data_IF_362625251825
#
_entry.id   IF_362625251825
#
_cell.length_a   1.000
_cell.length_b   1.000
_cell.length_c   1.000
_cell.angle_alpha   90.00
_cell.angle_beta   90.00
_cell.angle_gamma   90.00
#
_symmetry.space_group_name_H-M   'P 1'
#
loop_
_entity.id
_entity.type
_entity.pdbx_description
1 polymer ?
#
# COMPACT_ATOMS: atom_id res chain seq x y z
N UNK A 1 16.39 0.65 -1.31
CA UNK A 1 16.53 -0.69 -2.35
C UNK A 1 17.12 -1.54 -2.02
N UNK A 2 16.33 -3.04 -2.48
CA UNK A 2 17.85 -4.51 -2.05
C UNK A 2 18.43 -4.51 -3.30
N UNK A 3 19.91 -5.08 -2.61
CA UNK A 3 20.81 -5.67 -3.89
C UNK A 3 20.50 -6.72 -4.05
N UNK A 4 20.00 -7.29 -5.04
CA UNK A 4 19.86 -8.64 -5.52
C UNK A 4 21.07 -9.37 -5.29
N UNK A 5 21.04 -10.96 -4.51
CA UNK A 5 21.83 -11.91 -4.86
C UNK A 5 22.88 -12.32 -6.34
N UNK A 6 23.70 -11.77 -6.45
CA UNK A 6 24.19 -11.95 -7.69
C UNK A 6 25.88 -12.72 -7.45
N UNK A 7 26.39 -13.50 -8.57
CA UNK A 7 27.68 -14.06 -8.79
C UNK A 7 28.51 -13.91 -10.10
N UNK A 8 29.63 -13.49 -10.12
CA UNK A 8 30.15 -13.70 -11.46
C UNK A 8 31.14 -14.58 -11.65
N UNK A 9 30.87 -15.52 -12.73
CA UNK A 9 32.25 -16.50 -13.37
C UNK A 9 32.66 -15.93 -14.50
N UNK A 10 33.44 -16.69 -15.07
CA UNK A 10 34.58 -16.09 -16.07
C UNK A 10 35.07 -17.24 -16.81
N UNK A 11 35.23 -17.19 -18.02
CA UNK A 11 35.49 -17.62 -19.30
C UNK A 11 37.04 -17.10 -19.79
N UNK A 12 38.06 -17.70 -20.72
CA UNK A 12 38.82 -17.05 -21.31
C UNK A 12 38.01 -15.63 -22.40
N UNK A 13 37.24 -16.01 -23.25
CA UNK A 13 36.54 -15.17 -23.56
C UNK A 13 34.87 -14.25 -23.14
N UNK A 14 34.46 -14.90 -22.27
CA UNK A 14 33.30 -14.20 -21.71
C UNK A 14 33.68 -14.07 -20.13
N UNK A 15 33.19 -12.83 -19.62
CA UNK A 15 32.64 -12.87 -18.03
C UNK A 15 30.77 -13.46 -18.00
N UNK A 16 30.41 -13.95 -17.18
CA UNK A 16 29.24 -14.46 -16.97
C UNK A 16 28.77 -13.95 -15.99
N UNK A 17 27.61 -12.72 -15.55
CA UNK A 17 26.90 -12.74 -14.63
C UNK A 17 25.73 -13.11 -14.49
N UNK A 18 25.60 -14.14 -12.93
CA UNK A 18 24.45 -14.66 -12.49
C UNK A 18 23.31 -13.67 -11.37
N UNK A 19 23.02 -12.97 -11.93
CA UNK A 19 21.49 -12.57 -10.76
C UNK A 19 20.05 -13.17 -10.08
N UNK A 20 20.09 -13.10 -8.68
CA UNK A 20 19.17 -13.98 -8.38
C UNK A 20 17.99 -13.35 -7.85
N UNK A 21 16.52 -12.74 -8.49
CA UNK A 21 15.93 -12.54 -8.28
C UNK A 21 14.35 -13.21 -7.82
N UNK A 22 13.87 -13.40 -7.09
CA UNK A 22 13.19 -14.30 -6.87
C UNK A 22 11.54 -14.10 -7.11
N UNK A 23 11.52 -12.51 -6.94
CA UNK A 23 9.84 -12.26 -7.38
C UNK A 23 9.70 -11.48 -8.32
N UNK A 24 10.64 -10.80 -9.23
CA UNK A 24 10.35 -9.80 -10.20
C UNK A 24 10.41 -10.40 -11.75
N UNK A 25 10.09 -9.66 -12.80
CA UNK A 25 9.26 -10.16 -14.07
C UNK A 25 10.41 -9.40 -15.24
N UNK A 26 10.73 -10.41 -15.81
CA UNK A 26 11.58 -9.74 -17.16
C UNK A 26 11.48 -8.70 -17.60
N UNK A 27 10.57 -8.14 -17.58
CA UNK A 27 9.92 -7.14 -18.82
C UNK A 27 10.22 -5.98 -17.48
N UNK A 28 10.26 -5.87 -16.10
CA UNK A 28 10.93 -5.01 -15.09
C UNK A 28 11.95 -5.02 -14.91
N UNK A 29 13.37 -5.19 -15.76
CA UNK A 29 14.36 -4.90 -16.01
C UNK A 29 15.50 -4.31 -17.19
N UNK A 30 15.88 -2.94 -17.04
CA UNK A 30 16.94 -2.66 -17.83
C UNK A 30 18.29 -2.75 -17.73
N UNK A 31 19.33 -3.19 -18.62
CA UNK A 31 20.40 -3.58 -18.62
C UNK A 31 21.37 -2.67 -19.10
N UNK A 32 22.21 -2.24 -18.69
CA UNK A 32 23.12 -1.15 -19.31
C UNK A 32 24.77 -1.50 -19.01
N UNK A 33 25.04 -1.50 -20.18
CA UNK A 33 26.75 -2.08 -20.35
C UNK A 33 27.71 -0.50 -20.96
N UNK A 34 28.82 -0.49 -20.57
CA UNK A 34 30.04 0.29 -21.05
C UNK A 34 30.86 0.86 -20.40
N UNK A 35 32.05 0.05 -21.39
CA UNK A 35 33.20 -0.22 -20.79
C UNK A 35 33.73 -0.25 -19.32
N UNK A 36 33.80 0.02 -18.80
CA UNK A 36 33.95 -0.71 -17.02
C UNK A 36 32.82 -0.78 -16.13
N UNK A 37 31.71 -0.05 -16.40
CA UNK A 37 30.31 -0.19 -15.74
C UNK A 37 29.89 -0.84 -16.47
N UNK A 38 28.82 -1.99 -15.14
CA UNK A 38 27.30 -2.55 -16.01
C UNK A 38 26.30 -1.64 -14.78
N UNK A 39 25.53 -1.80 -15.03
CA UNK A 39 24.22 -0.94 -14.86
C UNK A 39 22.56 -1.99 -14.86
N UNK A 40 22.24 -2.81 -14.22
CA UNK A 40 21.14 -3.44 -14.19
C UNK A 40 20.58 -2.54 -12.90
N UNK A 41 19.23 -3.03 -12.99
CA UNK A 41 18.13 -1.93 -12.32
C UNK A 41 17.97 -2.14 -11.21
N UNK A 42 19.75 -2.06 -10.37
CA UNK A 42 19.40 -1.70 -9.47
C UNK A 42 21.33 -1.04 -8.87
N UNK A 43 21.70 -0.32 -9.01
CA UNK A 43 22.80 0.01 -8.50
C UNK A 43 24.24 0.13 -9.64
N UNK A 44 25.17 0.61 -10.14
CA UNK A 44 26.43 0.49 -11.00
C UNK A 44 26.56 -0.28 -9.71
N UNK A 45 27.86 -1.79 -10.86
CA UNK A 45 28.97 -2.24 -10.83
C UNK A 45 30.05 -1.81 -11.61
N UNK A 46 30.72 -1.67 -10.76
CA UNK A 46 32.83 -1.59 -11.83
C UNK A 46 33.16 -2.87 -11.46
N UNK A 47 33.41 -3.20 -13.04
CA UNK A 47 34.10 -4.42 -13.34
C UNK A 47 35.71 -3.90 -13.53
N UNK A 48 36.38 -5.03 -12.71
CA UNK A 48 37.75 -4.63 -12.96
C UNK A 48 38.65 -4.89 -14.15
N UNK A 49 37.99 -5.18 -15.31
CA UNK A 49 38.61 -4.86 -16.72
C UNK A 49 37.22 -4.98 -17.99
N UNK A 50 37.96 -4.06 -18.82
CA UNK A 50 36.72 -3.82 -19.57
C UNK A 50 36.24 -4.67 -20.66
N UNK A 51 35.09 -3.97 -20.96
CA UNK A 51 33.65 -4.94 -21.76
C UNK A 51 33.68 -3.93 -22.93
N UNK A 52 33.43 -5.22 -24.33
CA UNK A 52 33.12 -4.34 -25.81
C UNK A 52 31.53 -5.25 -26.33
N UNK A 53 30.49 -3.86 -26.65
CA UNK A 53 29.67 -4.03 -27.34
C UNK A 53 29.26 -4.22 -28.58
N UNK A 54 29.32 -5.99 -29.01
CA UNK A 54 29.83 -6.83 -30.43
C UNK A 54 28.56 -7.10 -30.66
N UNK A 55 27.67 -6.99 -30.13
CA UNK A 55 26.87 -7.92 -31.06
C UNK A 55 26.26 -9.28 -30.35
N UNK A 56 27.57 -9.94 -29.52
CA UNK A 56 27.66 -11.25 -29.40
C UNK A 56 27.14 -11.53 -27.76
N UNK A 57 26.49 -10.64 -27.53
CA UNK A 57 25.75 -10.79 -25.45
C UNK A 57 25.11 -11.59 -25.53
N UNK A 58 24.54 -12.28 -24.98
CA UNK A 58 23.47 -13.30 -24.66
C UNK A 58 22.94 -13.36 -23.15
N UNK A 59 21.94 -12.33 -22.63
CA UNK A 59 20.73 -12.73 -21.85
C UNK A 59 20.02 -13.54 -21.38
N UNK A 60 20.08 -14.77 -20.76
CA UNK A 60 18.84 -15.66 -20.56
C UNK A 60 18.28 -16.26 -19.30
N UNK A 61 17.00 -15.79 -19.37
CA UNK A 61 16.39 -16.14 -18.25
C UNK A 61 15.87 -17.44 -18.03
N UNK A 62 16.47 -18.39 -16.73
CA UNK A 62 15.61 -19.44 -16.44
C UNK A 62 15.11 -19.61 -15.21
N UNK A 63 14.29 -20.13 -15.32
CA UNK A 63 12.77 -20.29 -14.39
C UNK A 63 12.65 -21.77 -13.49
N UNK A 64 13.85 -22.71 -13.80
CA UNK A 64 14.39 -23.93 -12.71
C UNK A 64 14.22 -23.64 -11.50
N UNK A 65 13.80 -24.86 -10.67
CA UNK A 65 13.56 -25.07 -8.94
C UNK A 65 13.18 -23.81 -8.52
N UNK A 66 12.30 -23.19 -8.76
CA UNK A 66 11.50 -21.80 -7.40
C UNK A 66 12.69 -20.54 -7.74
N UNK A 67 14.18 -20.73 -7.95
CA UNK A 67 14.50 -19.41 -7.90
C UNK A 67 15.22 -19.19 -9.30
N UNK A 68 14.13 -17.67 -9.66
CA UNK A 68 14.32 -17.22 -10.89
C UNK A 68 15.91 -16.73 -11.40
N UNK A 69 16.32 -17.15 -12.20
CA UNK A 69 17.90 -16.48 -12.44
C UNK A 69 18.10 -16.13 -14.04
N UNK A 70 18.53 -14.60 -13.50
CA UNK A 70 18.97 -13.81 -14.78
C UNK A 70 20.95 -14.23 -15.69
N UNK A 71 21.16 -15.08 -16.15
CA UNK A 71 22.16 -14.84 -16.93
C UNK A 71 22.68 -14.52 -17.69
N UNK A 72 23.21 -13.39 -17.57
CA UNK A 72 23.81 -12.42 -19.05
C UNK A 72 25.88 -12.87 -19.39
N UNK A 73 25.66 -13.24 -20.48
CA UNK A 73 27.15 -13.33 -20.85
C UNK A 73 27.81 -12.45 -21.90
N UNK A 74 28.55 -11.70 -21.06
CA UNK A 74 29.65 -10.32 -21.58
C UNK A 74 30.95 -10.67 -22.05
N UNK A 75 30.72 -10.19 -23.66
CA UNK A 75 32.26 -10.55 -24.11
C UNK A 75 33.76 -9.82 -23.50
N UNK A 76 34.49 -10.29 -23.40
CA UNK A 76 35.76 -9.58 -22.63
C UNK A 76 36.26 -8.28 -24.01
N UNK A 77 36.94 -7.07 -23.62
CA UNK A 77 37.70 -6.76 -24.69
C UNK A 77 39.15 -7.22 -25.45
N UNK A 78 39.74 -7.92 -24.42
CA UNK A 78 40.66 -8.94 -24.29
C UNK A 78 40.49 -10.18 -23.81
N UNK A 79 40.33 -11.27 -25.19
CA UNK A 79 40.63 -12.13 -25.00
C UNK A 79 41.65 -13.17 -24.48
N UNK A 80 41.58 -13.74 -23.10
CA UNK A 80 42.50 -14.11 -21.91
C UNK A 80 42.52 -13.77 -21.02
N UNK A 81 42.07 -12.20 -20.79
CA UNK A 81 42.50 -11.86 -19.93
C UNK A 81 41.38 -12.46 -18.48
N UNK A 82 42.40 -12.72 -17.06
CA UNK A 82 41.96 -12.72 -16.20
C UNK A 82 41.67 -12.03 -15.33
N UNK A 83 39.65 -11.47 -15.27
CA UNK A 83 39.51 -10.68 -14.14
C UNK A 83 40.15 -11.30 -12.67
N UNK A 84 40.50 -10.21 -12.06
CA UNK A 84 41.05 -10.58 -10.41
C UNK A 84 40.30 -9.88 -8.98
N UNK A 85 39.74 -10.50 -8.57
CA UNK A 85 39.00 -10.06 -7.24
C UNK A 85 37.48 -10.47 -7.58
N UNK A 86 36.93 -10.91 -8.44
CA UNK A 86 35.74 -11.12 -8.81
C UNK A 86 34.30 -11.67 -7.42
N UNK A 87 35.46 -12.42 -6.50
CA UNK A 87 34.87 -13.33 -5.41
C UNK A 87 34.74 -11.73 -4.31
N UNK A 88 35.24 -10.46 -4.37
CA UNK A 88 35.56 -9.77 -3.81
C UNK A 88 34.00 -8.58 -3.83
N UNK A 89 32.93 -9.18 -3.84
CA UNK A 89 31.39 -8.11 -3.91
C UNK A 89 31.65 -7.34 -3.63
N UNK A 90 31.82 -6.90 -2.04
CA UNK A 90 31.82 -5.39 -1.29
C UNK A 90 33.15 -4.51 -2.66
N UNK A 91 34.07 -5.33 -2.89
CA UNK A 91 34.95 -4.13 -4.00
C UNK A 91 34.45 -3.79 -5.01
N UNK A 92 33.71 -4.44 -5.47
CA UNK A 92 32.87 -4.74 -7.09
C UNK A 92 31.47 -3.05 -6.77
N UNK A 93 31.35 -2.82 -5.62
CA UNK A 93 29.96 -1.74 -5.06
C UNK A 93 30.70 -1.06 -4.63
N UNK A 94 31.95 -0.84 -4.66
CA UNK A 94 32.77 0.29 -3.79
C UNK A 94 32.76 1.61 -5.08
N UNK A 95 32.25 2.81 -4.49
CA UNK A 95 32.76 4.04 -5.85
C UNK A 95 33.99 4.20 -5.52
N UNK A 96 34.60 4.64 -6.96
CA UNK A 96 35.88 5.06 -7.31
C UNK A 96 36.50 6.40 -6.75
N UNK A 97 36.48 6.35 -4.94
CA UNK A 97 36.95 7.97 -4.63
C UNK A 97 38.47 8.57 -5.05
N UNK A 98 38.21 9.41 -5.89
CA UNK A 98 38.86 10.31 -5.88
C UNK A 98 40.40 10.44 -4.72
N UNK A 99 41.11 10.29 -4.79
CA UNK A 99 42.31 9.96 -3.68
C UNK A 99 43.20 11.95 -4.22
N UNK A 100 42.55 12.54 -3.63
CA UNK A 100 42.98 14.49 -3.19
C UNK A 100 43.11 13.97 -2.00
N UNK A 101 44.06 13.84 -1.25
CA UNK A 101 44.83 14.63 -0.07
C UNK A 101 45.33 16.03 0.18
N UNK A 102 44.71 17.03 0.04
CA UNK A 102 45.15 18.24 -0.32
C UNK A 102 45.90 18.22 1.49
N UNK A 103 47.79 19.04 1.38
CA UNK A 103 48.00 19.65 2.23
C UNK A 103 47.69 21.10 2.63
N UNK A 104 47.78 21.01 4.13
CA UNK A 104 47.21 22.45 4.91
C UNK A 104 48.29 23.19 5.35
N UNK A 105 48.69 23.86 4.17
CA UNK A 105 49.71 24.94 4.20
C UNK A 105 49.42 26.27 3.39
N UNK A 106 48.79 27.26 3.11
CA UNK A 106 48.78 28.76 2.52
C UNK A 106 49.92 29.16 2.31
N UNK A 107 50.42 29.66 1.07
CA UNK A 107 51.57 30.61 0.53
C UNK A 107 50.85 31.20 -0.15
N UNK A 108 50.98 32.52 -0.10
CA UNK A 108 50.74 33.88 -1.04
C UNK A 108 51.62 33.61 -2.79
N UNK A 109 50.92 33.57 -3.71
CA UNK A 109 51.68 34.11 -4.88
C UNK A 109 50.35 34.39 -6.06
N UNK A 110 50.01 35.00 -6.66
CA UNK A 110 49.42 35.84 -7.87
C UNK A 110 49.44 35.36 -9.41
N UNK A 111 48.84 34.36 -9.09
CA UNK A 111 48.26 34.94 -11.08
C UNK A 111 46.92 34.09 -11.34
N UNK A 112 46.21 34.86 -12.13
CA UNK A 112 45.12 35.05 -12.61
C UNK A 112 45.62 33.84 -13.94
N UNK A 113 44.27 32.91 -14.46
CA UNK A 113 43.92 32.11 -15.43
C UNK A 113 42.52 30.97 -15.53
N UNK A 114 41.97 31.89 -15.86
CA UNK A 114 40.71 31.25 -16.85
C UNK A 114 40.19 30.23 -16.13
N UNK A 115 38.87 29.90 -16.11
CA UNK A 115 37.87 29.22 -15.55
C UNK A 115 37.54 28.39 -16.63
N UNK A 116 37.97 27.34 -16.95
CA UNK A 116 37.10 26.12 -17.76
C UNK A 116 36.30 25.65 -17.12
N UNK A 117 34.98 25.88 -17.66
CA UNK A 117 33.70 25.34 -17.20
C UNK A 117 34.22 24.09 -17.23
N UNK A 118 34.71 23.47 -16.04
CA UNK A 118 34.13 21.50 -16.24
C UNK A 118 32.83 21.12 -16.46
N UNK A 119 32.42 20.30 -17.49
CA UNK A 119 30.90 19.74 -17.07
C UNK A 119 30.85 19.16 -16.26
N UNK A 120 29.47 19.67 -15.08
CA UNK A 120 29.30 19.29 -14.20
C UNK A 120 28.89 17.55 -14.41
N UNK A 121 29.97 16.60 -14.68
CA UNK A 121 29.05 15.21 -14.57
C UNK A 121 28.18 14.91 -13.28
N UNK A 122 27.26 14.81 -13.51
CA UNK A 122 25.92 14.77 -12.51
C UNK A 122 26.01 13.89 -11.32
N UNK A 123 26.69 13.88 -10.37
CA UNK A 123 26.98 13.13 -9.49
C UNK A 123 25.52 12.59 -8.86
N UNK A 124 25.54 11.43 -9.21
CA UNK A 124 24.53 10.13 -8.82
C UNK A 124 24.79 9.71 -7.79
N UNK A 125 25.76 9.93 -7.20
CA UNK A 125 26.02 9.35 -5.45
C UNK A 125 25.61 10.07 -4.54
N UNK A 126 25.04 9.70 -3.86
CA UNK A 126 24.70 10.47 -2.80
C UNK A 126 24.94 10.21 -1.58
N UNK A 127 25.92 10.85 -1.07
CA UNK A 127 26.87 10.45 -0.24
C UNK A 127 26.26 10.09 1.22
N UNK A 128 27.01 9.06 1.57
CA UNK A 128 26.16 8.66 2.80
C UNK A 128 26.96 9.12 4.23
N UNK A 129 26.46 9.54 5.01
CA UNK A 129 27.43 9.36 6.18
C UNK A 129 26.80 8.35 7.15
N UNK A 130 28.02 7.73 7.50
CA UNK A 130 28.15 6.52 8.13
C UNK A 130 26.71 6.74 9.56
N UNK A 131 25.90 5.76 9.55
CA UNK A 131 25.25 5.76 11.04
C UNK A 131 26.24 5.74 12.05
N UNK A 132 25.95 6.58 12.70
CA UNK A 132 26.72 6.69 14.14
C UNK A 132 25.52 5.93 15.13
N UNK A 133 25.65 4.83 15.80
CA UNK A 133 25.25 4.79 16.57
C UNK A 133 24.77 5.35 17.79
N UNK A 134 24.19 6.10 18.00
CA UNK A 134 23.91 7.46 18.80
C UNK A 134 23.79 6.57 20.20
N UNK A 135 24.76 6.23 21.00
CA UNK A 135 24.81 5.42 22.43
C UNK A 135 24.03 6.44 23.03
N UNK A 136 22.28 5.61 23.82
CA UNK A 136 21.20 6.34 23.96
C UNK A 136 20.72 7.62 23.63
N UNK A 137 19.94 7.35 22.30
CA UNK A 137 18.91 8.45 22.37
C UNK A 137 17.71 7.55 21.87
N UNK A 138 16.61 7.31 22.83
CA UNK A 138 15.16 7.45 22.30
C UNK A 138 15.29 6.23 20.91
N UNK A 139 14.77 5.34 20.60
CA UNK A 139 13.75 5.07 19.50
C UNK A 139 13.01 5.77 19.14
N UNK A 140 12.75 6.14 17.72
CA UNK A 140 11.79 7.19 17.35
C UNK A 140 10.26 6.68 17.85
N UNK A 141 9.46 7.59 18.00
CA UNK A 141 8.04 7.19 18.57
C UNK A 141 7.45 6.81 17.73
N UNK A 142 7.45 5.12 16.84
CA UNK A 142 6.98 5.20 15.80
C UNK A 142 5.33 4.68 15.94
N UNK A 143 4.06 5.21 15.58
CA UNK A 143 2.82 5.66 16.43
C UNK A 143 2.05 4.12 15.22
N UNK A 144 1.42 3.37 15.97
CA UNK A 144 0.53 2.49 15.25
C UNK A 144 -0.59 2.53 14.42
N UNK A 145 -0.61 2.04 13.57
CA UNK A 145 -2.16 2.18 12.71
C UNK A 145 -2.31 0.45 11.76
N UNK A 146 -3.35 0.92 11.22
CA UNK A 146 -3.67 -0.57 10.60
C UNK A 146 -4.79 -1.38 11.46
N UNK A 147 -5.09 -2.47 11.26
CA UNK A 147 -5.96 -3.37 11.95
C UNK A 147 -5.25 -3.80 13.69
N UNK A 148 -6.32 -3.26 14.22
CA UNK A 148 -5.87 -3.30 15.63
C UNK A 148 -4.49 -2.46 15.81
N UNK A 149 -4.26 -1.17 15.81
CA UNK A 149 -2.58 -0.64 15.63
C UNK A 149 -1.98 -1.76 16.13
N UNK A 150 -1.68 -2.76 15.10
CA UNK A 150 -0.97 -4.03 15.45
C UNK A 150 0.39 -3.68 14.11
N UNK A 151 0.43 -2.22 13.38
CA UNK A 151 1.16 -2.23 12.20
C UNK A 151 2.18 -1.02 12.47
N UNK A 152 3.08 -0.79 12.19
CA UNK A 152 4.23 0.61 11.99
C UNK A 152 5.30 -0.01 11.02
N UNK A 153 5.99 1.23 10.73
CA UNK A 153 7.50 1.80 9.68
C UNK A 153 6.44 1.23 8.08
N UNK A 154 5.58 0.95 7.54
CA UNK A 154 4.99 0.34 6.65
C UNK A 154 5.07 1.34 5.35
N UNK A 155 4.98 2.46 5.74
CA UNK A 155 4.44 4.14 5.08
C UNK A 155 6.47 4.62 4.89
N UNK A 156 7.01 4.35 5.73
CA UNK A 156 8.46 4.38 5.50
C UNK A 156 9.39 3.83 3.86
N UNK A 157 8.39 2.82 3.74
CA UNK A 157 9.21 1.64 2.73
C UNK A 157 8.20 2.25 1.30
N UNK A 158 7.12 2.76 1.51
CA UNK A 158 5.76 2.95 0.17
C UNK A 158 5.29 3.87 0.34
N UNK A 159 6.04 4.77 0.40
CA UNK A 159 6.20 6.19 0.56
C UNK A 159 5.17 6.75 -0.23
N UNK A 160 5.85 6.31 -1.66
CA UNK A 160 5.10 7.56 -2.87
C UNK A 160 3.72 7.00 -3.12
N UNK A 161 3.76 5.25 -3.04
CA UNK A 161 2.30 4.72 -3.44
C UNK A 161 1.26 4.89 -2.78
N UNK A 162 1.70 4.73 -1.16
CA UNK A 162 0.62 5.28 -0.28
C UNK A 162 0.03 6.31 -0.21
N UNK A 163 0.84 7.81 -0.43
CA UNK A 163 0.40 9.22 -0.78
C UNK A 163 -0.64 9.21 -1.65
N UNK A 164 -1.01 8.40 -2.28
CA UNK A 164 -2.48 8.57 -3.41
C UNK A 164 -3.62 7.78 -2.61
N UNK A 165 -3.10 7.06 -1.89
CA UNK A 165 -4.09 6.19 -1.31
C UNK A 165 -4.42 7.09 0.08
N UNK A 166 -4.20 7.82 1.30
CA UNK A 166 -4.25 8.38 2.45
C UNK A 166 -3.86 9.64 2.45
N UNK A 167 -4.95 10.25 3.19
CA UNK A 167 -4.71 11.73 3.47
C UNK A 167 -3.58 12.32 4.56
N UNK A 168 -3.10 11.45 5.18
CA UNK A 168 -1.97 11.77 5.87
C UNK A 168 -0.40 11.91 5.95
N UNK A 169 0.24 12.33 5.57
CA UNK A 169 1.49 12.62 4.99
C UNK A 169 2.61 11.68 5.39
N UNK A 170 2.87 11.45 6.97
CA UNK A 170 3.45 10.64 7.74
C UNK A 170 2.66 10.31 9.03
N UNK A 171 2.07 8.97 8.89
CA UNK A 171 1.54 8.22 9.94
C UNK A 171 2.50 7.94 10.65
N UNK A 172 3.78 7.24 10.44
CA UNK A 172 4.26 6.55 11.37
C UNK A 172 4.76 7.76 12.82
N UNK A 173 5.00 8.92 12.08
CA UNK A 173 5.77 10.03 13.40
C UNK A 173 3.84 11.17 13.87
N UNK A 174 2.86 10.83 13.09
CA UNK A 174 1.70 11.82 13.73
C UNK A 174 0.89 10.75 14.79
N UNK A 175 0.95 11.40 15.94
CA UNK A 175 0.04 10.87 17.11
C UNK A 175 -1.78 10.86 16.41
N UNK A 176 -2.09 10.10 17.04
CA UNK A 176 -3.74 9.45 16.73
C UNK A 176 -4.30 10.86 17.09
N UNK A 177 -4.08 12.04 18.20
CA UNK A 177 -4.72 13.37 18.33
C UNK A 177 -4.60 14.33 17.32
N UNK A 178 -3.18 13.83 17.07
CA UNK A 178 -2.89 15.08 15.35
C UNK A 178 -3.82 14.38 14.30
N UNK A 179 -3.68 13.25 13.99
CA UNK A 179 -4.54 12.77 12.90
C UNK A 179 -5.98 13.82 12.63
N UNK A 180 -6.48 13.26 13.86
CA UNK A 180 -7.80 13.33 14.07
C UNK A 180 -8.26 14.94 14.24
N UNK A 181 -7.41 16.29 14.87
CA UNK A 181 -7.01 17.89 14.45
C UNK A 181 -6.98 17.84 12.86
N UNK A 182 -5.77 16.91 12.40
CA UNK A 182 -5.76 17.07 10.50
C UNK A 182 -6.71 17.14 10.19
N UNK A 183 -7.29 15.81 10.43
CA UNK A 183 -8.70 15.44 9.67
C UNK A 183 -9.99 16.43 9.59
N UNK A 184 -10.47 16.81 10.99
CA UNK A 184 -11.17 17.89 11.18
C UNK A 184 -11.10 18.95 9.95
N UNK A 185 -9.55 19.74 10.19
CA UNK A 185 -9.35 20.65 9.90
C UNK A 185 -9.34 20.68 8.07
N UNK A 186 -9.01 19.38 7.35
CA UNK A 186 -9.04 18.82 6.03
C UNK A 186 -10.35 18.94 5.22
N UNK A 187 -11.39 18.36 6.24
CA UNK A 187 -13.21 18.11 6.18
C UNK A 187 -13.37 19.40 6.21
N UNK A 188 -13.19 20.78 7.36
CA UNK A 188 -14.07 21.83 7.12
C UNK A 188 -13.45 22.99 5.97
N UNK A 189 -12.24 22.33 5.30
CA UNK A 189 -11.52 23.49 4.45
C UNK A 189 -12.07 22.70 2.99
N UNK A 190 -12.70 21.18 2.88
CA UNK A 190 -13.09 20.30 1.75
C UNK A 190 -14.65 20.67 1.35
N UNK A 191 -15.34 20.96 2.86
CA UNK A 191 -16.70 21.55 2.72
C UNK A 191 -17.14 22.34 1.82
N UNK A 192 -17.94 22.26 0.75
CA UNK A 192 -18.82 23.68 0.01
C UNK A 192 -20.01 23.99 0.39
N UNK A 193 -20.60 24.76 0.55
CA UNK A 193 -22.16 24.79 0.98
C UNK A 193 -22.75 24.84 -0.42
N UNK A 194 -22.19 25.39 -1.38
CA UNK A 194 -23.16 25.41 -2.69
C UNK A 194 -23.45 24.35 -3.32
N UNK A 195 -22.47 23.30 -3.47
CA UNK A 195 -22.27 22.10 -3.90
C UNK A 195 -23.32 21.08 -2.95
N UNK A 196 -23.13 21.24 -1.32
CA UNK A 196 -24.34 20.69 -0.63
C UNK A 196 -25.75 21.64 -1.17
N UNK A 197 -25.64 22.41 -1.30
CA UNK A 197 -27.54 23.30 -1.33
C UNK A 197 -27.99 22.75 -2.65
N UNK A 198 -27.24 22.34 -4.15
CA UNK A 198 -27.48 22.19 -5.25
C UNK A 198 -27.97 20.47 -4.67
N UNK A 199 -27.32 19.92 -4.42
CA UNK A 199 -27.91 18.50 -4.04
C UNK A 199 -28.51 18.63 -2.99
N UNK A 200 -29.42 19.36 -2.40
CA UNK A 200 -30.71 19.61 -1.70
C UNK A 200 -31.74 19.75 -2.74
N UNK A 201 -31.53 20.62 -3.22
CA UNK A 201 -32.29 21.02 -4.28
C UNK A 201 -32.84 20.35 -5.37
N UNK A 202 -32.06 19.89 -5.96
CA UNK A 202 -31.73 19.53 -7.41
C UNK A 202 -31.04 17.48 -6.83
N UNK A 203 -32.26 16.91 -6.52
CA UNK A 203 -32.53 15.85 -5.65
C UNK A 203 -33.00 14.43 -6.50
N UNK A 204 -33.53 14.87 -7.54
CA UNK A 204 -34.29 13.84 -8.16
C UNK A 204 -33.17 12.51 -8.79
N UNK A 205 -31.67 12.92 -8.80
CA UNK A 205 -30.72 11.62 -9.63
C UNK A 205 -30.93 11.07 -7.54
N UNK A 206 -30.41 11.39 -6.31
CA UNK A 206 -30.30 11.08 -5.10
C UNK A 206 -31.40 10.33 -4.61
N UNK A 207 -32.79 10.78 -4.90
CA UNK A 207 -34.09 10.20 -4.82
C UNK A 207 -34.05 8.62 -6.04
N UNK A 208 -33.80 8.62 -7.12
CA UNK A 208 -33.72 7.52 -7.50
C UNK A 208 -32.67 6.70 -6.53
N UNK A 209 -31.22 6.66 -6.58
CA UNK A 209 -30.53 6.24 -6.07
C UNK A 209 -31.05 5.67 -4.15
N UNK A 210 -31.77 5.89 -3.74
CA UNK A 210 -32.53 5.88 -2.18
C UNK A 210 -33.77 5.00 -2.28
N UNK A 211 -33.76 4.98 -3.55
CA UNK A 211 -35.11 3.76 -3.84
C UNK A 211 -34.41 2.10 -4.02
N UNK A 212 -33.29 2.72 -4.48
CA UNK A 212 -32.56 0.97 -4.50
C UNK A 212 -32.29 0.08 -3.70
N UNK A 213 -32.60 -1.19 -3.73
CA UNK A 213 -32.81 -1.69 -2.87
C UNK A 213 -31.93 -2.82 -2.73
N UNK A 214 -30.58 -2.79 -2.00
CA UNK A 214 -29.14 -4.15 -1.59
C UNK A 214 -29.65 -4.93 -1.27
N UNK A 215 -29.00 -6.00 -1.60
CA UNK A 215 -29.27 -7.59 -1.30
C UNK A 215 -29.60 -8.02 0.56
N UNK A 216 -28.89 -7.28 1.03
CA UNK A 216 -29.36 -7.42 2.47
C UNK A 216 -30.82 -6.56 2.93
N UNK A 217 -31.44 -5.96 2.22
CA UNK A 217 -32.80 -5.22 2.83
C UNK A 217 -33.30 -6.90 2.45
N UNK A 218 -33.71 -7.71 1.50
CA UNK A 218 -34.63 -9.09 1.48
C UNK A 218 -34.06 -9.75 2.41
N UNK A 219 -32.92 -10.12 2.97
CA UNK A 219 -31.73 -11.23 3.60
C UNK A 219 -32.75 -10.47 5.28
N UNK A 220 -32.95 -9.55 5.27
CA UNK A 220 -33.47 -8.62 6.88
C UNK A 220 -34.85 -9.07 6.78
N UNK A 221 -35.54 -8.76 5.50
CA UNK A 221 -37.31 -9.20 5.50
C UNK A 221 -37.20 -10.32 6.39
N UNK A 222 -36.62 -11.27 5.40
CA UNK A 222 -36.66 -12.92 5.49
C UNK A 222 -36.11 -13.18 7.01
N UNK A 223 -35.11 -12.36 7.49
CA UNK A 223 -35.01 -12.58 8.98
C UNK A 223 -36.00 -12.63 10.02
N UNK A 224 -36.73 -11.11 9.84
CA UNK A 224 -37.56 -10.64 10.52
C UNK A 224 -38.79 -11.86 10.57
N UNK A 225 -39.24 -12.31 9.04
CA UNK A 225 -40.20 -12.97 9.72
C UNK A 225 -40.40 -14.51 9.76
N UNK A 226 -39.29 -15.04 9.75
CA UNK A 226 -39.06 -16.07 10.47
C UNK A 226 -38.72 -15.68 11.89
N UNK A 227 -38.68 -14.50 12.63
CA UNK A 227 -38.49 -14.19 14.01
C UNK A 227 -40.20 -14.23 14.16
N UNK A 228 -41.05 -13.68 13.58
CA UNK A 228 -42.15 -13.49 13.78
C UNK A 228 -43.16 -14.43 14.05
N UNK A 229 -42.55 -16.20 13.15
CA UNK A 229 -43.30 -17.09 13.42
C UNK A 229 -42.86 -17.90 14.75
N UNK A 230 -42.83 -17.60 15.77
CA UNK A 230 -42.80 -18.61 17.14
C UNK A 230 -42.58 -19.88 16.78
N UNK A 231 -41.73 -20.43 16.41
CA UNK A 231 -41.15 -21.98 16.71
C UNK A 231 -39.59 -22.73 16.40
N UNK A 232 -39.07 -22.74 17.64
CA UNK A 232 -37.95 -23.85 18.56
C UNK A 232 -36.91 -24.64 17.02
N UNK A 233 -36.72 -24.09 15.84
CA UNK A 233 -35.60 -24.23 14.91
C UNK A 233 -34.49 -23.99 15.21
N UNK A 234 -33.75 -24.68 16.28
CA UNK A 234 -32.22 -24.15 16.81
C UNK A 234 -31.35 -24.54 15.54
N UNK A 235 -32.12 -24.09 14.27
CA UNK A 235 -30.90 -24.89 12.81
C UNK A 235 -29.85 -23.09 12.51
N UNK A 236 -28.99 -23.21 12.56
CA UNK A 236 -28.44 -22.20 12.06
C UNK A 236 -28.38 -21.41 10.08
N UNK A 237 -29.81 -20.87 10.52
CA UNK A 237 -30.37 -20.25 9.49
C UNK A 237 -29.10 -19.13 8.84
N UNK A 238 -28.97 -20.27 7.63
CA UNK A 238 -28.03 -19.27 6.73
C UNK A 238 -28.71 -18.72 6.08
N UNK A 239 -28.49 -16.77 6.28
CA UNK A 239 -29.36 -15.96 5.16
C UNK A 239 -28.64 -15.16 4.34
N UNK A 240 -26.95 -15.83 4.61
CA UNK A 240 -25.93 -15.16 3.53
C UNK A 240 -25.20 -16.12 2.65
N UNK A 241 -25.35 -16.53 1.16
CA UNK A 241 -24.73 -17.36 0.73
C UNK A 241 -23.71 -16.79 -0.04
N UNK A 242 -22.48 -17.23 0.47
CA UNK A 242 -21.44 -17.25 -0.25
C UNK A 242 -21.04 -17.81 -1.87
N UNK A 243 -20.64 -16.78 -2.69
CA UNK A 243 -20.14 -17.41 -4.15
C UNK A 243 -18.60 -17.76 -4.35
N UNK A 244 -18.84 -18.74 -5.31
CA UNK A 244 -17.22 -19.48 -5.30
C UNK A 244 -16.42 -18.59 -5.33
N UNK A 245 -15.98 -17.83 -6.06
CA UNK A 245 -14.92 -16.84 -5.66
C UNK A 245 -14.91 -16.08 -4.43
N UNK A 246 -15.74 -15.77 -3.42
CA UNK A 246 -15.92 -15.72 -2.10
C UNK A 246 -15.39 -16.81 -1.35
N UNK A 247 -15.60 -17.85 -1.75
CA UNK A 247 -15.31 -19.11 -1.12
C UNK A 247 -13.68 -19.55 -0.89
N UNK A 248 -12.96 -19.23 -1.76
CA UNK A 248 -11.93 -19.30 -3.31
C UNK A 248 -10.92 -18.08 -2.10
N UNK A 249 -11.37 -16.83 -2.23
CA UNK A 249 -10.50 -16.04 -1.34
C UNK A 249 -10.89 -16.49 0.35
N UNK A 250 -11.69 -17.04 0.74
CA UNK A 250 -11.75 -17.24 1.94
C UNK A 250 -10.17 -18.18 2.08
N UNK A 251 -10.18 -19.10 1.08
CA UNK A 251 -9.17 -20.30 1.19
C UNK A 251 -7.94 -19.95 1.39
N UNK A 252 -7.51 -18.49 0.51
CA UNK A 252 -6.58 -17.82 0.53
C UNK A 252 -5.75 -16.94 1.62
N UNK A 253 -6.62 -16.86 2.76
CA UNK A 253 -6.26 -16.05 3.99
C UNK A 253 -5.70 -16.92 4.74
N UNK A 254 -4.78 -16.57 5.77
CA UNK A 254 -3.85 -17.10 6.45
C UNK A 254 -4.61 -17.37 7.66
N UNK A 255 -4.75 -18.44 8.26
CA UNK A 255 -4.86 -18.80 9.40
C UNK A 255 -4.43 -18.02 10.33
N UNK A 256 -4.70 -16.71 10.97
CA UNK A 256 -4.61 -16.06 12.43
C UNK A 256 -4.95 -15.90 13.03
N UNK A 257 -4.94 -15.85 14.43
CA UNK A 257 -5.33 -15.65 16.07
C UNK A 257 -4.99 -14.39 16.21
N UNK A 258 -5.71 -13.47 15.99
CA UNK A 258 -5.67 -12.13 16.73
C UNK A 258 -5.76 -12.28 18.66
N UNK A 259 -5.02 -11.54 19.26
CA UNK A 259 -4.86 -11.68 20.92
C UNK A 259 -5.04 -9.96 21.01
N UNK A 260 -6.59 -9.62 20.80
CA UNK A 260 -7.07 -7.95 21.15
C UNK A 260 -7.03 -7.79 22.51
N UNK A 261 -6.81 -6.80 23.44
CA UNK A 261 -7.15 -6.20 25.08
C UNK A 261 -8.50 -5.73 24.25
N UNK A 262 -9.51 -5.76 25.83
CA UNK A 262 -10.58 -5.30 25.79
C UNK A 262 -10.41 -3.49 25.00
N UNK A 263 -9.60 -2.70 25.01
CA UNK A 263 -9.77 -1.84 24.46
C UNK A 263 -9.61 -1.61 23.32
N UNK A 264 -8.36 -2.79 22.50
CA UNK A 264 -7.89 -2.49 20.89
C UNK A 264 -9.75 -3.38 20.05
N UNK A 265 -10.42 -3.95 20.79
CA UNK A 265 -11.06 -4.90 20.27
C UNK A 265 -12.18 -3.93 20.08
N UNK A 266 -12.93 -3.21 21.29
CA UNK A 266 -13.54 -1.98 21.59
C UNK A 266 -13.35 -0.91 19.55
N UNK A 267 -11.95 -0.60 19.72
CA UNK A 267 -11.98 0.19 18.27
C UNK A 267 -11.76 -0.67 17.35
N UNK A 268 -11.41 -1.97 17.16
CA UNK A 268 -11.78 -2.49 16.14
C UNK A 268 -12.83 -2.67 15.61
N UNK A 269 -13.97 -2.67 16.96
CA UNK A 269 -15.42 -2.94 16.33
C UNK A 269 -15.78 -1.66 15.61
N UNK A 270 -15.27 -0.54 16.84
CA UNK A 270 -15.05 0.76 15.82
C UNK A 270 -15.35 1.03 14.51
N UNK A 271 -13.94 0.98 13.81
CA UNK A 271 -13.34 0.67 12.49
C UNK A 271 -14.46 0.01 11.82
N UNK A 272 -14.89 -1.15 11.92
CA UNK A 272 -15.50 -2.16 11.23
C UNK A 272 -16.63 -1.46 11.42
N UNK A 273 -18.05 -0.65 11.65
CA UNK A 273 -18.52 0.12 11.62
C UNK A 273 -18.20 0.87 10.44
N UNK A 274 -17.34 2.14 10.78
CA UNK A 274 -16.74 3.43 9.56
C UNK A 274 -16.60 2.33 8.30
N UNK A 275 -16.18 1.50 7.82
CA UNK A 275 -15.81 0.70 6.87
C UNK A 275 -17.07 0.16 6.70
N UNK A 276 -17.45 -0.11 7.49
CA UNK A 276 -19.14 -0.71 6.55
C UNK A 276 -20.38 0.57 6.12
N UNK A 277 -20.32 1.47 6.97
CA UNK A 277 -21.01 3.05 6.66
C UNK A 277 -20.30 3.16 5.39
N UNK A 278 -19.19 3.25 4.70
CA UNK A 278 -18.69 3.68 3.42
C UNK A 278 -18.85 3.10 2.80
N UNK A 279 -19.03 1.51 2.35
CA UNK A 279 -19.50 0.46 1.75
C UNK A 279 -20.76 0.39 1.52
N UNK A 280 -21.84 0.61 3.10
CA UNK A 280 -23.53 0.73 2.44
C UNK A 280 -23.81 1.97 1.17
N UNK A 281 -22.72 3.06 1.51
CA UNK A 281 -23.23 4.21 0.99
C UNK A 281 -22.77 3.96 -0.63
N UNK A 282 -21.33 3.16 -1.06
CA UNK A 282 -21.26 2.95 -2.34
C UNK A 282 -22.30 2.03 -3.16
N UNK A 283 -22.41 1.13 -2.52
CA UNK A 283 -23.48 0.20 -3.29
C UNK A 283 -24.64 0.94 -3.28
N UNK A 284 -25.57 1.64 -2.28
CA UNK A 284 -26.34 2.53 -2.70
C UNK A 284 -26.28 2.94 -3.78
N UNK A 285 -25.03 4.06 -4.09
CA UNK A 285 -25.06 5.28 -4.81
C UNK A 285 -24.41 4.28 -6.27
N UNK A 286 -24.00 3.68 -6.16
CA UNK A 286 -23.80 2.78 -7.44
C UNK A 286 -24.55 1.60 -7.99
N UNK A 287 -26.02 1.41 -7.04
CA UNK A 287 -26.94 0.37 -7.43
C UNK A 287 -26.53 -0.97 -7.51
N UNK A 288 -25.51 -1.11 -6.90
CA UNK A 288 -24.81 -2.17 -6.83
C UNK A 288 -23.41 -2.60 -7.62
N UNK A 289 -23.77 -1.98 -8.76
CA UNK A 289 -22.26 -1.99 -9.93
C UNK A 289 -21.09 -1.09 -9.73
N UNK A 290 -19.93 -1.71 -9.55
CA UNK A 290 -18.79 -1.41 -9.23
C UNK A 290 -18.16 -0.54 -10.34
N UNK A 291 -17.64 0.38 -10.13
CA UNK A 291 -16.78 1.09 -10.79
C UNK A 291 -15.38 1.70 -10.30
N UNK A 292 -14.59 2.90 -11.29
CA UNK A 292 -12.88 3.01 -11.02
C UNK A 292 -13.39 3.87 -9.69
N UNK A 293 -13.93 4.43 -9.50
CA UNK A 293 -14.55 5.45 -8.02
C UNK A 293 -15.17 4.44 -6.91
N UNK A 294 -15.05 3.35 -6.75
CA UNK A 294 -15.58 2.55 -5.76
C UNK A 294 -14.64 2.57 -4.76
N UNK A 295 -13.65 2.76 -4.96
CA UNK A 295 -12.43 2.47 -4.48
C UNK A 295 -12.00 3.66 -3.53
N UNK A 296 -12.23 4.48 -4.41
CA UNK A 296 -11.78 5.99 -4.27
C UNK A 296 -13.29 6.50 -2.67
N UNK A 297 -14.56 5.71 -2.96
CA UNK A 297 -15.68 6.56 -2.33
C UNK A 297 -15.25 5.99 -0.86
N UNK A 298 -15.08 4.56 -1.15
CA UNK A 298 -14.88 3.52 0.16
C UNK A 298 -13.60 4.18 0.60
N UNK A 299 -12.59 4.06 0.42
CA UNK A 299 -11.72 4.68 1.32
C UNK A 299 -12.04 6.50 1.73
N UNK A 300 -12.60 7.22 1.31
CA UNK A 300 -12.59 8.41 1.69
C UNK A 300 -13.75 8.61 2.18
N UNK A 301 -14.34 7.78 2.69
CA UNK A 301 -15.60 7.96 3.11
C UNK A 301 -15.71 6.97 4.90
N UNK A 302 -14.33 6.36 4.49
CA UNK A 302 -13.66 5.64 6.11
C UNK A 302 -12.63 6.32 6.67
N UNK A 303 -12.79 6.86 7.46
CA UNK A 303 -11.64 7.77 8.27
C UNK A 303 -10.69 6.61 9.11
N UNK A 304 -11.03 5.66 9.44
CA UNK A 304 -10.20 4.24 9.61
C UNK A 304 -9.10 4.26 8.61
N UNK A 305 -9.33 4.39 6.99
CA UNK A 305 -9.01 4.00 6.22
C UNK A 305 -8.02 4.64 5.78
N UNK A 306 -8.77 6.11 4.95
CA UNK A 306 -7.98 7.32 5.19
C UNK A 306 -6.88 7.97 5.96
N UNK A 307 -7.54 8.32 7.28
CA UNK A 307 -7.01 8.59 8.30
C UNK A 307 -6.10 8.27 9.36
N UNK A 308 -6.75 6.73 8.97
CA UNK A 308 -5.90 5.77 10.06
C UNK A 308 -6.27 6.24 11.92
N UNK A 309 -6.97 6.44 11.85
CA UNK A 309 -7.61 7.18 12.82
C UNK A 309 -8.33 5.88 13.97
N UNK A 310 -8.20 5.97 15.27
CA UNK A 310 -8.87 5.08 15.99
C UNK A 310 -10.25 5.73 16.89
N UNK A 311 -11.12 5.13 16.45
CA UNK A 311 -12.42 5.65 17.01
C UNK A 311 -12.85 5.24 18.47
N UNK A 312 -12.98 6.62 19.62
CA UNK A 312 -13.67 5.96 21.00
C UNK A 312 -15.12 5.81 20.87
N UNK A 313 -15.89 6.28 20.16
CA UNK A 313 -17.19 6.11 20.04
C UNK A 313 -18.01 6.50 19.02
N UNK A 314 -19.33 5.62 19.26
CA UNK A 314 -19.98 5.69 18.43
C UNK A 314 -19.91 6.58 17.50
N UNK A 315 -20.69 7.30 18.38
CA UNK A 315 -21.20 8.97 18.27
C UNK A 315 -20.13 9.86 16.82
N UNK A 316 -18.99 9.68 17.16
CA UNK A 316 -17.56 10.09 16.73
C UNK A 316 -17.61 9.54 15.35
N UNK A 317 -17.96 8.28 15.16
CA UNK A 317 -17.46 7.29 14.11
C UNK A 317 -18.69 8.04 13.22
N UNK A 318 -20.08 7.97 13.37
CA UNK A 318 -21.55 8.49 12.76
C UNK A 318 -21.28 9.79 12.22
N UNK A 319 -20.78 11.08 12.91
CA UNK A 319 -20.46 12.25 12.90
C UNK A 319 -19.37 12.54 11.98
N UNK A 320 -18.50 11.57 12.42
CA UNK A 320 -17.17 11.32 10.74
C UNK A 320 -17.52 10.85 9.74
N UNK A 321 -18.12 9.85 9.78
CA UNK A 321 -18.50 9.23 8.20
C UNK A 321 -19.72 10.37 7.77
N UNK A 322 -20.59 10.82 8.75
CA UNK A 322 -21.46 12.13 8.00
C UNK A 322 -20.96 12.88 7.11
N UNK A 323 -20.47 13.54 8.06
CA UNK A 323 -19.33 14.74 7.28
C UNK A 323 -18.96 14.67 6.08
N UNK A 324 -18.13 13.21 6.12
CA UNK A 324 -17.56 12.93 5.17
C UNK A 324 -18.19 12.70 3.87
N UNK A 325 -19.41 12.07 3.71
CA UNK A 325 -20.03 12.03 3.01
C UNK A 325 -20.93 13.30 2.41
N UNK A 326 -20.80 14.62 3.26
CA UNK A 326 -21.34 16.23 2.82
C UNK A 326 -20.20 16.84 2.25
N UNK A 327 -18.92 16.10 2.05
CA UNK A 327 -17.68 16.88 2.09
C UNK A 327 -16.98 16.11 0.77
N UNK A 328 -17.30 15.17 0.71
CA UNK A 328 -16.28 14.38 -0.69
C UNK A 328 -16.49 13.78 -1.77
N UNK A 329 -17.97 12.71 -1.55
CA UNK A 329 -18.67 12.03 -2.49
C UNK A 329 -19.17 12.87 -3.99
N UNK A 330 -19.43 12.57 -5.30
CA UNK A 330 -20.64 12.99 -6.19
C UNK A 330 -21.96 13.64 -5.83
N UNK A 331 -22.03 12.51 -4.86
CA UNK A 331 -23.67 13.14 -4.00
C UNK A 331 -23.88 13.32 -2.38
N UNK A 332 -23.85 14.67 -2.07
CA UNK A 332 -23.54 15.14 -0.65
C UNK A 332 -25.15 15.28 -0.11
N UNK A 333 -25.54 14.62 0.21
CA UNK A 333 -26.96 14.73 0.64
C UNK A 333 -26.89 13.47 1.91
N UNK A 334 -27.53 14.22 3.47
CA UNK A 334 -27.97 13.29 4.61
C UNK A 334 -28.77 12.94 4.25
N UNK A 335 -29.45 12.58 3.79
CA UNK A 335 -30.67 11.04 2.87
C UNK A 335 -29.79 9.84 2.94
N UNK A 336 -28.88 9.97 2.17
CA UNK A 336 -27.65 9.05 2.29
C UNK A 336 -27.06 8.72 3.36
N UNK A 337 -27.04 9.23 4.00
CA UNK A 337 -26.11 9.17 5.78
C UNK A 337 -27.27 8.31 6.22
N UNK A 338 -28.36 8.71 6.73
CA UNK A 338 -29.43 8.00 7.35
C UNK A 338 -29.92 7.03 6.66
N UNK A 339 -29.36 6.79 5.27
CA UNK A 339 -29.73 5.38 4.62
C UNK A 339 -29.00 4.38 5.19
N UNK A 340 -27.39 4.87 4.56
CA UNK A 340 -26.36 3.92 5.14
C UNK A 340 -26.18 3.46 6.63
N UNK A 341 -26.77 4.42 7.46
CA UNK A 341 -27.13 4.02 9.28
C UNK A 341 -27.69 2.88 9.33
N UNK A 342 -28.99 2.86 8.45
CA UNK A 342 -30.20 1.81 8.20
C UNK A 342 -29.82 0.64 8.01
N UNK A 343 -28.72 0.66 6.35
CA UNK A 343 -28.18 -0.32 6.23
C UNK A 343 -27.27 -1.11 6.62
N UNK A 344 -26.76 -0.28 7.37
CA UNK A 344 -25.58 -0.80 8.07
C UNK A 344 -25.88 -1.51 9.63
N UNK A 345 -27.54 -1.13 10.00
CA UNK A 345 -27.69 -1.68 11.21
C UNK A 345 -28.49 -3.19 10.65
N UNK A 346 -29.15 -2.98 9.74
CA UNK A 346 -29.18 -4.25 9.21
C UNK A 346 -28.31 -5.46 8.82
N UNK A 347 -27.25 -5.04 8.03
CA UNK A 347 -26.33 -6.07 7.99
C UNK A 347 -25.57 -6.15 9.63
N UNK A 348 -25.53 -5.57 10.53
CA UNK A 348 -24.94 -6.24 11.94
C UNK A 348 -25.95 -7.21 12.61
N UNK A 349 -27.26 -6.67 12.35
CA UNK A 349 -28.48 -7.47 12.80
C UNK A 349 -28.52 -8.96 11.69
N UNK A 350 -28.30 -9.26 10.97
CA UNK A 350 -28.21 -10.80 9.66
C UNK A 350 -26.72 -11.05 10.32
N UNK A 351 -26.01 -10.54 11.29
CA UNK A 351 -24.53 -11.45 11.79
C UNK A 351 -23.70 -11.57 11.35
N UNK A 352 -22.12 -11.73 11.31
CA UNK A 352 -20.88 -11.85 11.17
C UNK A 352 -20.80 -12.62 9.26
N UNK A 353 -21.67 -13.71 9.15
CA UNK A 353 -21.55 -13.63 7.69
C UNK A 353 -22.30 -12.65 6.50
N UNK A 354 -23.02 -12.10 7.20
CA UNK A 354 -23.11 -10.63 5.96
C UNK A 354 -22.04 -9.70 6.39
N UNK A 355 -21.71 -9.44 7.30
CA UNK A 355 -20.43 -8.45 7.73
C UNK A 355 -19.47 -8.93 6.46
N UNK A 356 -19.04 -10.42 6.91
CA UNK A 356 -18.16 -11.25 5.99
C UNK A 356 -18.13 -10.92 4.59
N UNK A 357 -19.54 -11.04 4.30
CA UNK A 357 -19.26 -10.96 2.61
C UNK A 357 -19.30 -9.47 2.28
N UNK A 358 -19.84 -8.28 2.91
CA UNK A 358 -19.56 -7.49 2.90
C UNK A 358 -18.02 -6.81 2.76
N UNK A 359 -17.01 -7.40 3.95
CA UNK A 359 -15.87 -7.31 3.73
C UNK A 359 -15.09 -7.80 2.36
N UNK A 360 -15.80 -8.87 1.93
CA UNK A 360 -14.97 -10.06 0.81
C UNK A 360 -15.15 -8.99 -0.18
N UNK A 361 -16.34 -8.24 -0.65
CA UNK A 361 -16.75 -7.36 -1.45
C UNK A 361 -15.86 -6.12 -1.54
N UNK A 362 -15.36 -5.66 -0.41
CA UNK A 362 -14.84 -4.35 -0.50
C UNK A 362 -13.07 -4.80 -0.62
N UNK A 363 -12.84 -6.00 -0.45
CA UNK A 363 -11.60 -6.93 -0.50
C UNK A 363 -11.51 -6.99 -1.77
N UNK A 364 -12.52 -7.36 -3.24
CA UNK A 364 -12.18 -7.40 -4.38
C UNK A 364 -12.33 -5.97 -4.75
N UNK A 365 -12.83 -5.12 -4.63
CA UNK A 365 -12.63 -3.46 -4.59
C UNK A 365 -11.31 -3.06 -4.61
N UNK A 366 -10.67 -3.09 -3.53
CA UNK A 366 -9.26 -2.94 -3.34
C UNK A 366 -8.20 -3.46 -4.32
N UNK A 367 -8.92 -4.74 -4.44
CA UNK A 367 -7.59 -5.80 -5.14
C UNK A 367 -7.98 -5.09 -6.85
N UNK A 368 -9.31 -4.72 -7.21
CA UNK A 368 -9.12 -4.42 -8.64
C UNK A 368 -8.61 -2.60 -8.82
N UNK A 369 -7.68 -1.87 -8.19
CA UNK A 369 -7.64 -0.63 -7.88
C UNK A 369 -6.05 -0.55 -7.27
N UNK A 370 -5.25 -0.16 -8.30
CA UNK A 370 -3.71 -0.08 -8.10
C UNK A 370 -3.64 1.44 -7.44
N UNK A 371 -3.18 2.68 -5.62
CA UNK A 371 -2.71 1.88 -4.94
C UNK A 371 -3.45 1.26 -3.92
N UNK A 372 -4.79 0.85 -3.80
CA UNK A 372 -5.38 0.61 -3.27
C UNK A 372 -6.09 -0.51 -2.36
N UNK A 373 -5.00 -1.25 -3.04
CA UNK A 373 -4.73 -2.80 -2.62
C UNK A 373 -3.39 -2.96 -1.28
N UNK A 374 -3.32 -2.13 -0.80
CA UNK A 374 -2.47 -1.76 0.56
C UNK A 374 -3.10 -2.02 1.46
N UNK A 375 -4.74 -1.56 1.19
CA UNK A 375 -5.46 -1.45 2.51
C UNK A 375 -6.18 -2.97 2.84
N UNK A 376 -5.88 -3.80 2.01
CA UNK A 376 -6.33 -4.99 1.81
C UNK A 376 -5.60 -6.00 2.84
N UNK A 377 -4.13 -5.26 2.48
CA UNK A 377 -3.01 -5.94 3.89
C UNK A 377 -3.25 -5.26 5.24
N UNK A 378 -3.70 -3.68 5.27
CA UNK A 378 -3.06 -3.27 6.63
C UNK A 378 -4.47 -3.52 7.30
N UNK A 379 -5.71 -3.37 6.99
CA UNK A 379 -7.14 -3.59 7.62
C UNK A 379 -7.85 -4.85 6.85
N UNK A 380 -8.36 -4.92 5.38
CA UNK A 380 -9.36 -5.51 5.33
C UNK A 380 -9.69 -7.29 5.63
N UNK A 381 -8.11 -7.75 5.10
CA UNK A 381 -7.90 -8.83 5.31
C UNK A 381 -7.52 -9.99 6.56
N UNK A 382 -6.95 -8.80 7.78
CA UNK A 382 -7.35 -8.93 9.38
C UNK A 382 -8.60 -9.02 9.69
N UNK A 383 -9.46 -7.93 9.61
CA UNK A 383 -10.83 -8.09 9.45
C UNK A 383 -11.44 -8.91 9.13
N UNK A 384 -11.44 -9.72 7.88
CA UNK A 384 -11.64 -10.93 7.41
C UNK A 384 -11.67 -11.81 8.34
N UNK A 385 -10.56 -12.71 8.79
CA UNK A 385 -9.87 -13.31 9.14
C UNK A 385 -10.09 -13.75 10.71
N UNK A 386 -10.34 -11.91 11.46
CA UNK A 386 -10.65 -11.49 12.60
C UNK A 386 -12.25 -12.51 12.65
N UNK A 387 -12.93 -11.95 11.85
CA UNK A 387 -15.04 -11.84 12.22
C UNK A 387 -15.42 -12.97 12.56
N UNK A 388 -14.40 -14.14 11.85
CA UNK A 388 -14.70 -15.44 11.44
C UNK A 388 -14.66 -15.84 13.09
N UNK A 389 -13.57 -15.71 13.99
CA UNK A 389 -13.61 -16.30 15.15
C UNK A 389 -13.52 -15.39 16.48
N UNK A 390 -14.50 -14.72 16.16
CA UNK A 390 -15.19 -13.74 16.83
C UNK A 390 -16.33 -14.50 17.78
N UNK A 391 -16.27 -14.57 19.14
CA UNK A 391 -17.58 -14.90 19.41
C UNK A 391 -18.71 -13.90 20.05
#
# INVERSE_FOLDING_TARGET
MITPAFELTQDPDFLTIIIKVPYAKASEFDVYFEGEDFKFYAKPLTLPGRIVEDGREKASYNTDKGIRTFTIRLPKEIPGQYFEGLDMLTSLLAPKKSRSAKPLVEEIAASAELSEEEEEEFDWEIEQTPYEESAESTLPLQYRYGFGNLRSGVFQRLQDELSDVIDIKDPDQTPVDERRRKRLAAEAAKFEPDHYLADFFEDEAIQHVLKYKPWWVDAHKKMIALQGENHQEHGTHTFVVFSEEEREQLRKFTNKSYLLDKRSRHHVYLGLIDILLAYCYEICVNEGDKNVESSWNVRKLSATLCWLESFTSIHDVLVSFGRRVLCYPLHRHFGLVTRAFNDTVMILQLGKAAILKCLLDIHKIFMENDPAYILNDLFIADYCIWIQKTK
#
